data_IF_408214907340
#
_entry.id   IF_408214907340
#
_cell.length_a   1.000
_cell.length_b   1.000
_cell.length_c   1.000
_cell.angle_alpha   90.00
_cell.angle_beta   90.00
_cell.angle_gamma   90.00
#
_symmetry.space_group_name_H-M   'P 1'
#
loop_
_entity.id
_entity.type
_entity.pdbx_description
1 polymer ?
#
# COMPACT_ATOMS: atom_id res chain seq x y z
N UNK A 1 9.89 -16.08 -30.88
CA UNK A 1 8.91 -15.65 -29.99
C UNK A 1 9.21 -14.70 -28.76
N UNK A 2 9.45 -13.73 -29.03
CA UNK A 2 10.32 -11.94 -28.87
C UNK A 2 9.37 -12.50 -27.10
N UNK A 3 10.52 -12.37 -25.71
CA UNK A 3 10.98 -13.05 -25.25
C UNK A 3 9.82 -11.79 -24.10
N UNK A 4 8.66 -11.89 -24.00
CA UNK A 4 7.65 -10.89 -23.04
C UNK A 4 8.29 -11.19 -21.37
N UNK A 5 8.49 -10.12 -21.06
CA UNK A 5 8.99 -10.01 -19.63
C UNK A 5 7.65 -10.25 -18.89
N UNK A 6 8.14 -11.03 -17.91
CA UNK A 6 7.12 -11.39 -16.61
C UNK A 6 7.16 -10.22 -15.62
N UNK A 7 6.13 -9.84 -15.03
CA UNK A 7 5.98 -8.68 -13.77
C UNK A 7 6.50 -9.34 -12.54
N UNK A 8 7.62 -8.62 -12.22
CA UNK A 8 8.10 -8.77 -10.68
C UNK A 8 7.18 -9.28 -9.66
N UNK A 9 7.45 -10.20 -8.89
CA UNK A 9 6.74 -10.29 -7.70
C UNK A 9 6.07 -9.35 -7.15
N UNK A 10 5.02 -9.56 -6.28
CA UNK A 10 4.56 -8.14 -5.59
C UNK A 10 5.40 -7.42 -4.92
N UNK A 11 5.98 -8.95 -3.95
CA UNK A 11 6.80 -8.74 -2.64
C UNK A 11 8.03 -9.00 -2.97
N UNK A 12 8.95 -8.09 -2.32
CA UNK A 12 10.73 -8.60 -2.46
C UNK A 12 10.63 -9.74 -1.41
N UNK A 13 12.19 -10.05 -0.94
CA UNK A 13 12.62 -10.86 -0.16
C UNK A 13 12.31 -9.92 1.19
N UNK A 14 12.44 -8.95 1.65
CA UNK A 14 12.31 -8.19 2.69
C UNK A 14 10.15 -7.81 3.16
N UNK A 15 9.24 -8.35 1.68
CA UNK A 15 8.39 -8.35 2.39
C UNK A 15 7.24 -6.78 2.64
N UNK A 16 8.40 -6.28 1.53
CA UNK A 16 7.92 -4.73 0.88
C UNK A 16 7.28 -4.94 -0.18
N UNK A 17 6.19 -4.15 -0.71
CA UNK A 17 5.80 -4.09 -2.14
C UNK A 17 6.65 -3.50 -3.30
N UNK A 18 6.91 -4.45 -4.28
CA UNK A 18 8.16 -3.98 -5.38
C UNK A 18 7.74 -2.68 -5.99
N UNK A 19 6.30 -2.65 -5.78
CA UNK A 19 5.29 -1.51 -6.83
C UNK A 19 4.05 -1.35 -5.66
N UNK A 20 3.76 -0.19 -6.42
CA UNK A 20 2.14 0.16 -5.45
C UNK A 20 1.50 -1.29 -6.32
N UNK A 21 0.30 -1.88 -5.60
CA UNK A 21 -0.57 -2.70 -6.05
C UNK A 21 -1.19 -2.30 -6.87
N UNK A 22 -1.34 -0.61 -7.54
CA UNK A 22 -2.05 -0.48 -8.71
C UNK A 22 -1.09 -0.62 -9.81
N UNK A 23 -0.17 -0.05 -9.88
CA UNK A 23 1.14 -0.05 -10.76
C UNK A 23 0.86 -1.69 -11.20
N UNK A 24 1.46 -2.45 -10.12
CA UNK A 24 1.61 -3.87 -10.76
C UNK A 24 0.61 -4.76 -11.01
N UNK A 25 -0.79 -4.15 -10.85
CA UNK A 25 -2.19 -5.17 -11.26
C UNK A 25 -2.05 -4.27 -13.04
N UNK A 26 -1.69 -3.05 -13.44
CA UNK A 26 -1.52 -2.64 -14.69
C UNK A 26 -0.80 -3.43 -15.51
N UNK A 27 0.81 -3.62 -15.12
CA UNK A 27 1.75 -4.86 -15.88
C UNK A 27 0.94 -5.99 -15.85
N UNK A 28 0.35 -6.90 -14.63
CA UNK A 28 -0.02 -7.94 -15.24
C UNK A 28 -1.55 -7.67 -16.03
N UNK A 29 -1.93 -7.33 -16.07
CA UNK A 29 -3.38 -6.55 -17.48
C UNK A 29 -2.46 -6.60 -18.62
N UNK A 30 -1.70 -5.50 -18.72
CA UNK A 30 -0.61 -5.39 -19.76
C UNK A 30 -0.17 -7.04 -20.46
N UNK A 31 0.72 -7.48 -19.30
CA UNK A 31 1.27 -8.94 -19.56
C UNK A 31 0.38 -10.19 -19.90
N UNK A 32 -1.28 -9.48 -19.69
CA UNK A 32 -2.08 -10.76 -20.09
C UNK A 32 -1.99 -10.28 -21.15
N UNK A 33 -2.49 -8.92 -21.80
CA UNK A 33 -3.30 -8.59 -22.99
C UNK A 33 -1.86 -9.07 -24.23
N UNK A 34 -0.37 -9.04 -23.77
CA UNK A 34 0.38 -8.81 -24.38
C UNK A 34 0.58 -10.95 -25.09
N UNK A 35 0.09 -11.49 -24.27
CA UNK A 35 0.45 -12.50 -24.38
C UNK A 35 -0.93 -13.49 -25.49
N UNK A 36 -1.59 -12.32 -26.03
CA UNK A 36 -2.45 -12.53 -27.29
C UNK A 36 -3.09 -14.30 -27.35
N UNK A 37 -3.31 -14.92 -25.98
CA UNK A 37 -4.05 -15.63 -26.09
C UNK A 37 -5.35 -15.51 -24.87
N UNK A 38 -6.62 -16.00 -25.47
CA UNK A 38 -7.91 -15.75 -24.44
C UNK A 38 -7.73 -16.86 -23.72
N UNK A 39 -7.39 -15.94 -22.07
CA UNK A 39 -7.29 -17.28 -21.12
C UNK A 39 -8.77 -17.59 -20.18
N UNK A 40 -9.19 -18.59 -20.44
CA UNK A 40 -10.31 -18.56 -18.94
C UNK A 40 -10.35 -18.13 -17.72
N UNK A 41 -11.19 -18.00 -16.86
CA UNK A 41 -11.17 -17.49 -15.69
C UNK A 41 -10.31 -18.18 -14.59
N UNK A 42 -10.37 -19.37 -15.00
CA UNK A 42 -9.14 -20.63 -13.98
C UNK A 42 -8.04 -20.19 -14.31
N UNK A 43 -7.61 -20.04 -15.28
CA UNK A 43 -6.21 -19.87 -15.54
C UNK A 43 -5.69 -18.52 -15.92
N UNK A 44 -6.09 -17.36 -15.31
CA UNK A 44 -6.53 -16.27 -15.05
C UNK A 44 -6.16 -16.61 -13.70
N UNK A 45 -6.60 -17.07 -12.69
CA UNK A 45 -6.39 -16.98 -11.13
C UNK A 45 -5.14 -17.37 -10.83
N UNK A 46 -5.02 -18.65 -11.93
CA UNK A 46 -3.83 -19.27 -11.62
C UNK A 46 -2.43 -18.72 -11.90
N UNK A 47 -2.67 -18.19 -13.26
CA UNK A 47 -1.60 -16.69 -13.26
C UNK A 47 -1.46 -15.95 -12.47
N UNK A 48 -1.84 -15.19 -11.94
CA UNK A 48 -1.82 -13.75 -11.43
C UNK A 48 -1.23 -14.60 -10.07
N UNK A 49 -1.91 -15.84 -9.32
CA UNK A 49 -1.75 -16.50 -8.12
C UNK A 49 0.21 -16.98 -8.19
N UNK A 50 0.17 -17.29 -9.53
CA UNK A 50 1.94 -17.46 -9.80
C UNK A 50 2.55 -16.34 -9.68
N UNK A 51 2.29 -15.08 -10.70
CA UNK A 51 3.04 -13.72 -10.80
C UNK A 51 3.39 -13.28 -9.63
N UNK A 52 2.17 -13.25 -9.19
CA UNK A 52 2.28 -11.86 -7.25
C UNK A 52 3.61 -12.98 -6.53
N UNK A 53 3.78 -14.32 -6.60
CA UNK A 53 4.67 -14.70 -5.62
C UNK A 53 4.50 -15.50 -4.90
N UNK A 54 5.05 -16.15 -3.75
CA UNK A 54 4.23 -16.89 -2.24
C UNK A 54 3.55 -16.62 -1.69
N UNK A 55 4.69 -15.19 -1.32
CA UNK A 55 4.09 -14.10 -0.05
C UNK A 55 2.77 -13.36 0.11
N UNK A 56 2.46 -13.22 -1.66
CA UNK A 56 1.33 -12.70 -1.85
C UNK A 56 -0.25 -13.45 -1.90
N UNK A 57 0.27 -14.83 -2.33
CA UNK A 57 -0.68 -15.52 -2.41
C UNK A 57 -1.05 -16.17 -0.68
N UNK A 58 -0.20 -16.39 0.19
CA UNK A 58 -0.30 -16.77 1.54
C UNK A 58 -0.97 -15.59 2.13
N UNK A 59 -0.71 -14.29 1.99
CA UNK A 59 -1.87 -13.34 2.46
C UNK A 59 -3.25 -13.04 1.46
N UNK A 60 -3.25 -13.42 0.63
CA UNK A 60 -4.95 -13.81 -0.32
C UNK A 60 -5.34 -15.07 0.22
N UNK A 61 -4.57 -16.03 0.99
CA UNK A 61 -4.88 -17.46 1.88
C UNK A 61 -5.40 -17.24 3.07
N UNK A 62 -4.57 -15.87 3.62
CA UNK A 62 -5.71 -15.02 5.49
C UNK A 62 -6.65 -14.66 4.76
N UNK A 63 -7.16 -14.47 3.77
CA UNK A 63 -8.04 -12.97 3.44
C UNK A 63 -9.36 -13.85 2.85
N UNK A 64 -9.06 -15.33 2.55
CA UNK A 64 -10.51 -16.22 1.92
C UNK A 64 -10.66 -15.52 0.75
N UNK A 65 -9.99 -14.76 -0.12
CA UNK A 65 -10.08 -14.50 -1.47
C UNK A 65 -9.55 -15.83 -2.57
N UNK A 66 -10.16 -16.51 -2.99
CA UNK A 66 -10.14 -17.26 -3.91
C UNK A 66 -10.15 -17.35 -5.05
N UNK A 67 -11.43 -17.08 -5.18
CA UNK A 67 -12.39 -17.90 -6.74
C UNK A 67 -12.53 -16.73 -7.94
N UNK A 68 -12.15 -15.43 -7.64
CA UNK A 68 -12.33 -14.24 -8.76
C UNK A 68 -11.04 -13.53 -9.19
N UNK A 69 -11.21 -13.18 -10.05
CA UNK A 69 -9.54 -12.41 -10.61
C UNK A 69 -10.16 -10.90 -10.20
N UNK A 70 -11.48 -10.58 -10.07
CA UNK A 70 -11.37 -9.23 -10.27
C UNK A 70 -11.74 -8.90 -8.32
N UNK A 71 -12.31 -10.29 -7.80
CA UNK A 71 -11.54 -9.87 -6.08
C UNK A 71 -10.30 -10.42 -5.84
N UNK A 72 -9.31 -10.67 -6.21
CA UNK A 72 -7.61 -10.86 -6.30
C UNK A 72 -7.44 -9.51 -6.23
N UNK A 73 -7.67 -8.97 -7.72
CA UNK A 73 -7.48 -7.97 -7.61
C UNK A 73 -7.67 -6.56 -6.78
N UNK A 74 -9.08 -6.94 -6.40
CA UNK A 74 -9.61 -5.31 -5.48
C UNK A 74 -8.69 -5.85 -3.62
N UNK A 75 -8.55 -7.30 -4.06
CA UNK A 75 -7.50 -7.33 -2.32
C UNK A 75 -6.41 -6.76 -2.69
N UNK A 76 -5.65 -6.98 -3.52
CA UNK A 76 -4.43 -6.43 -3.77
C UNK A 76 -4.58 -5.15 -3.97
N UNK A 77 -5.44 -4.54 -4.29
CA UNK A 77 -5.61 -3.00 -4.31
C UNK A 77 -5.49 -2.41 -3.31
N UNK A 78 -6.11 -3.67 -2.06
CA UNK A 78 -6.24 -2.71 -0.93
C UNK A 78 -5.08 -3.00 0.20
N UNK A 79 -4.08 -3.74 -0.29
CA UNK A 79 -2.99 -3.57 0.26
C UNK A 79 -1.73 -2.71 -0.13
N UNK A 80 -2.18 -1.50 -0.83
CA UNK A 80 -1.77 -0.48 -0.90
C UNK A 80 -2.31 0.43 0.16
N UNK A 81 -3.84 -0.07 0.86
CA UNK A 81 -4.00 1.29 1.87
C UNK A 81 -3.56 1.60 2.81
N UNK A 82 -2.78 2.84 2.94
CA UNK A 82 -2.28 3.33 4.15
C UNK A 82 -2.69 2.69 5.22
N UNK A 83 -1.95 1.87 6.00
CA UNK A 83 -1.98 1.46 7.48
C UNK A 83 -1.88 2.80 8.48
N UNK A 84 -3.58 2.81 8.39
CA UNK A 84 -3.61 4.50 9.03
C UNK A 84 -3.34 4.14 10.78
N UNK A 85 -2.73 3.05 11.14
CA UNK A 85 -2.28 2.99 12.77
C UNK A 85 -0.97 2.93 12.43
N UNK A 86 -0.31 2.79 11.73
CA UNK A 86 1.53 3.11 10.97
C UNK A 86 1.49 4.93 10.88
N UNK A 87 0.47 5.12 10.17
CA UNK A 87 0.45 6.80 10.19
C UNK A 87 0.16 7.19 11.54
N UNK A 88 -0.40 7.40 12.29
CA UNK A 88 -1.04 7.23 13.47
C UNK A 88 0.79 7.27 14.35
N UNK A 89 0.79 6.11 14.40
CA UNK A 89 2.27 6.20 15.00
C UNK A 89 3.51 6.88 14.76
N UNK A 90 3.38 7.08 13.49
CA UNK A 90 4.44 8.66 12.96
C UNK A 90 4.05 10.03 13.19
N UNK A 91 2.75 9.93 13.32
CA UNK A 91 1.86 11.41 13.93
C UNK A 91 2.44 11.34 15.38
N UNK A 92 2.61 10.06 15.95
CA UNK A 92 2.58 10.40 17.68
C UNK A 92 3.87 10.81 17.92
N UNK A 93 4.85 10.68 17.33
CA UNK A 93 6.83 10.40 17.18
C UNK A 93 6.78 12.15 16.86
N UNK A 94 6.01 12.58 15.58
CA UNK A 94 6.68 14.05 15.60
C UNK A 94 6.74 14.83 16.76
N UNK A 95 8.20 14.97 16.81
CA UNK A 95 8.67 16.30 17.76
C UNK A 95 9.15 17.13 17.27
N UNK A 96 8.87 18.61 17.48
CA UNK A 96 9.81 19.75 17.29
C UNK A 96 11.15 19.95 17.28
N UNK A 97 11.95 20.11 15.97
CA UNK A 97 13.22 20.32 16.75
C UNK A 97 13.66 21.62 17.17
N UNK A 98 14.89 21.19 18.15
CA UNK A 98 14.75 22.87 18.85
C UNK A 98 15.09 24.01 17.79
N UNK A 99 15.63 24.13 17.11
CA UNK A 99 15.89 25.65 16.06
C UNK A 99 14.31 25.59 15.22
N UNK A 100 13.58 24.59 14.96
CA UNK A 100 12.66 25.01 14.15
C UNK A 100 11.07 26.17 14.67
N UNK A 101 11.20 26.95 13.37
CA UNK A 101 9.78 27.58 13.89
C UNK A 101 8.44 26.69 13.90
N UNK A 102 8.27 27.25 14.83
CA UNK A 102 6.14 26.70 15.28
C UNK A 102 5.71 26.16 13.33
N UNK A 103 5.58 27.47 12.47
CA UNK A 103 4.30 26.90 11.66
C UNK A 103 5.15 25.95 10.76
N UNK A 104 6.52 25.57 11.08
CA UNK A 104 7.05 24.60 9.91
C UNK A 104 6.93 22.94 10.58
N UNK A 105 6.58 23.31 11.71
CA UNK A 105 5.71 22.09 12.89
C UNK A 105 4.71 21.67 12.81
N UNK A 106 3.88 22.74 12.86
CA UNK A 106 2.13 23.02 12.26
C UNK A 106 2.14 21.86 11.50
N UNK A 107 3.11 22.26 9.70
CA UNK A 107 3.08 22.39 8.31
C UNK A 107 3.23 20.47 8.78
N UNK A 108 4.40 20.47 9.19
CA UNK A 108 4.45 18.36 9.65
C UNK A 108 3.44 17.80 10.08
N UNK A 109 3.01 18.05 11.12
CA UNK A 109 1.71 17.66 11.57
C UNK A 109 0.37 17.36 10.85
N UNK A 110 0.15 18.80 10.61
CA UNK A 110 -0.78 18.78 9.18
C UNK A 110 -0.90 17.96 8.20
N UNK A 111 0.42 17.74 7.48
CA UNK A 111 1.02 16.55 5.98
C UNK A 111 0.78 15.26 6.68
N UNK A 112 1.32 15.19 8.30
CA UNK A 112 0.95 13.32 8.44
C UNK A 112 -0.11 13.31 9.09
N UNK A 113 -0.77 14.15 9.34
CA UNK A 113 -2.74 14.19 10.58
C UNK A 113 -3.40 13.99 9.22
N UNK A 114 -3.14 14.56 7.99
CA UNK A 114 -4.18 13.93 6.53
C UNK A 114 -3.78 12.61 6.07
N UNK A 115 -2.64 11.79 6.79
CA UNK A 115 -2.78 10.82 6.42
C UNK A 115 -3.31 9.37 7.80
N UNK A 116 -3.35 9.76 9.02
CA UNK A 116 -3.98 9.13 9.73
C UNK A 116 -5.25 8.37 9.82
N UNK A 117 -6.02 9.31 9.00
CA UNK A 117 -7.98 8.99 9.05
C UNK A 117 -8.27 9.19 10.31
N UNK A 118 -7.94 10.28 10.96
CA UNK A 118 -8.60 10.51 12.13
C UNK A 118 -10.05 11.58 12.09
N UNK A 119 -11.00 10.88 13.32
CA UNK A 119 -11.93 11.81 13.61
C UNK A 119 -12.31 13.07 13.27
N UNK A 120 -11.00 13.55 14.44
CA UNK A 120 -10.67 15.15 14.31
C UNK A 120 -9.69 15.37 14.08
N UNK A 121 -8.67 15.99 12.74
CA UNK A 121 -7.34 16.39 12.93
C UNK A 121 -7.18 17.17 13.60
N UNK A 122 -8.10 18.56 13.52
CA UNK A 122 -7.88 19.31 14.27
C UNK A 122 -7.63 19.42 15.96
N UNK A 123 -8.05 18.82 16.05
CA UNK A 123 -7.72 18.13 17.79
C UNK A 123 -6.51 17.67 17.91
N UNK A 124 -6.16 16.94 17.24
CA UNK A 124 -4.82 15.54 17.25
C UNK A 124 -3.53 16.47 16.97
N UNK A 125 -4.09 17.58 16.16
CA UNK A 125 -2.95 18.58 15.92
C UNK A 125 -2.81 19.08 17.21
N UNK A 126 -3.51 20.16 17.59
CA UNK A 126 -3.64 21.03 18.73
C UNK A 126 -2.94 20.17 20.08
N UNK A 127 -3.41 18.65 20.45
CA UNK A 127 -2.73 17.96 21.45
C UNK A 127 -1.20 17.57 21.31
N UNK A 128 -0.78 17.39 19.74
CA UNK A 128 0.32 16.84 19.60
C UNK A 128 1.17 18.58 19.55
N UNK A 129 0.56 19.70 19.87
CA UNK A 129 1.48 21.02 19.93
C UNK A 129 1.75 20.92 21.38
N UNK A 130 0.44 21.04 22.07
CA UNK A 130 0.60 21.22 23.37
C UNK A 130 1.80 20.34 24.45
N UNK A 131 1.54 19.08 23.95
CA UNK A 131 2.59 17.98 24.30
C UNK A 131 3.99 18.18 23.83
N UNK A 132 4.22 18.80 22.42
CA UNK A 132 5.28 18.47 22.03
C UNK A 132 6.25 19.58 22.35
N UNK A 133 5.88 21.11 22.42
CA UNK A 133 5.64 22.38 22.69
C UNK A 133 6.16 22.46 24.04
N UNK A 134 6.93 21.80 24.83
CA UNK A 134 7.08 22.23 26.36
C UNK A 134 8.47 23.52 26.26
N UNK A 135 8.25 24.26 26.93
CA UNK A 135 9.21 25.62 27.44
C UNK A 135 10.94 24.98 27.08
#
# INVERSE_FOLDING_TARGET
MEHIDQPKQLFDERGCMTKSASEWIEYYDIYISLLNKKLYDCQQINLIKYLMGQRARLRLKRGHVHDSIVLIKKAIQSWDKRNATLERIKFDKIQRNFNEQIDVFIDRLDLQAGRCEFKNKYERIRDAIVLNCKH
#
